data_IF_624796602420
#
_entry.id   IF_624796602420
#
_cell.length_a   1.000
_cell.length_b   1.000
_cell.length_c   1.000
_cell.angle_alpha   90.00
_cell.angle_beta   90.00
_cell.angle_gamma   90.00
#
_symmetry.space_group_name_H-M   'P 1'
#
loop_
_entity.id
_entity.type
_entity.pdbx_description
1 polymer ?
#
# COMPACT_ATOMS: atom_id res chain seq x y z
N UNK A 1 6.88 -7.69 -28.38
CA UNK A 1 8.00 -8.33 -29.28
C UNK A 1 8.12 -9.38 -29.21
N UNK A 2 8.48 -9.79 -27.98
CA UNK A 2 8.57 -11.36 -28.09
C UNK A 2 7.43 -12.03 -29.15
N UNK A 3 6.48 -12.22 -28.71
CA UNK A 3 4.92 -12.74 -29.21
C UNK A 3 5.50 -12.17 -30.71
N UNK A 4 5.11 -11.56 -31.14
CA UNK A 4 5.95 -10.95 -32.56
C UNK A 4 6.37 -11.31 -33.39
N UNK A 5 7.95 -11.68 -32.76
CA UNK A 5 8.73 -11.94 -33.34
C UNK A 5 8.73 -13.81 -33.38
N UNK A 6 7.85 -14.18 -32.67
CA UNK A 6 7.43 -15.70 -32.35
C UNK A 6 6.33 -15.89 -33.38
N UNK A 7 5.90 -14.89 -34.10
CA UNK A 7 4.59 -14.75 -35.22
C UNK A 7 3.56 -15.67 -34.50
N UNK A 8 3.12 -15.58 -32.93
CA UNK A 8 2.16 -16.14 -32.14
C UNK A 8 0.95 -15.28 -32.60
N UNK A 9 0.15 -16.10 -33.21
CA UNK A 9 -1.58 -15.11 -33.00
C UNK A 9 -2.31 -15.13 -31.58
N UNK A 10 -2.85 -13.81 -31.61
CA UNK A 10 -3.13 -13.31 -30.67
C UNK A 10 -4.46 -14.13 -29.74
N UNK A 11 -5.24 -15.03 -30.65
CA UNK A 11 -6.17 -16.39 -30.32
C UNK A 11 -5.44 -16.90 -29.11
N UNK A 12 -4.48 -17.76 -29.61
CA UNK A 12 -3.29 -18.70 -29.20
C UNK A 12 -3.77 -18.14 -27.70
N UNK A 13 -2.93 -17.13 -27.61
CA UNK A 13 -2.64 -16.72 -26.05
C UNK A 13 -3.69 -16.03 -24.94
N UNK A 14 -5.15 -15.47 -26.26
CA UNK A 14 -6.22 -15.98 -25.71
C UNK A 14 -7.00 -16.70 -25.01
N UNK A 15 -6.57 -17.51 -25.18
CA UNK A 15 -7.43 -18.79 -24.74
C UNK A 15 -6.79 -19.23 -23.71
N UNK A 16 -5.52 -19.27 -23.35
CA UNK A 16 -4.87 -19.35 -21.85
C UNK A 16 -5.28 -18.16 -20.86
N UNK A 17 -5.66 -17.09 -21.54
CA UNK A 17 -5.56 -15.64 -20.77
C UNK A 17 -7.12 -15.94 -19.76
N UNK A 18 -6.76 -15.45 -18.16
CA UNK A 18 -8.33 -16.08 -17.67
C UNK A 18 -8.89 -14.95 -17.01
N UNK A 19 -8.08 -13.51 -17.57
CA UNK A 19 -9.11 -11.91 -17.90
C UNK A 19 -8.00 -11.22 -18.34
N UNK A 20 -8.69 -9.97 -18.89
CA UNK A 20 -7.90 -8.89 -19.23
C UNK A 20 -8.37 -7.51 -18.58
N UNK A 21 -7.34 -6.43 -18.14
CA UNK A 21 -8.19 -5.18 -17.66
C UNK A 21 -7.99 -4.37 -18.72
N UNK A 22 -8.79 -3.29 -18.99
CA UNK A 22 -8.46 -2.17 -19.94
C UNK A 22 -6.91 -1.47 -18.93
N UNK A 23 -6.79 -0.73 -19.50
CA UNK A 23 -5.74 0.16 -19.36
C UNK A 23 -5.93 1.34 -20.08
N UNK A 24 -6.76 2.03 -21.07
CA UNK A 24 -7.02 2.51 -21.10
C UNK A 24 -6.65 4.42 -20.53
N UNK A 25 -6.69 4.44 -19.20
CA UNK A 25 -6.29 5.23 -18.53
C UNK A 25 -5.27 5.43 -18.04
N UNK A 26 -4.66 4.79 -18.03
CA UNK A 26 -2.50 4.86 -16.86
C UNK A 26 -2.04 5.43 -17.76
N UNK A 27 -1.19 6.60 -17.60
CA UNK A 27 -0.47 6.96 -18.20
C UNK A 27 0.87 6.54 -17.65
N UNK A 28 1.83 5.96 -18.28
CA UNK A 28 3.41 5.62 -18.09
C UNK A 28 4.24 6.07 -18.44
N UNK A 29 5.01 7.26 -17.59
CA UNK A 29 5.91 8.24 -17.11
C UNK A 29 7.12 7.85 -18.20
N UNK A 30 7.61 6.57 -18.94
CA UNK A 30 8.68 6.00 -19.78
C UNK A 30 8.30 5.26 -20.05
N UNK A 31 6.87 4.82 -20.83
CA UNK A 31 6.51 3.77 -21.75
C UNK A 31 6.11 2.10 -20.51
N UNK A 32 5.64 1.50 -21.40
CA UNK A 32 5.99 0.12 -20.67
C UNK A 32 7.50 -0.48 -20.24
N UNK A 33 8.73 0.30 -20.25
CA UNK A 33 9.81 -0.38 -19.74
C UNK A 33 9.84 0.31 -18.26
N UNK A 34 9.68 -1.38 -17.84
CA UNK A 34 9.75 -1.17 -16.13
C UNK A 34 9.15 -1.30 -15.20
N UNK A 35 7.34 -1.17 -16.08
CA UNK A 35 6.06 -1.49 -15.22
C UNK A 35 6.40 -2.67 -14.35
N UNK A 36 5.65 -1.96 -13.13
CA UNK A 36 6.00 -3.23 -11.90
C UNK A 36 3.97 -3.52 -11.30
N UNK A 37 3.30 -4.57 -12.22
CA UNK A 37 1.94 -4.58 -11.99
C UNK A 37 1.81 -5.89 -10.74
N UNK A 38 1.01 -5.15 -9.50
CA UNK A 38 0.55 -5.58 -8.21
C UNK A 38 -0.63 -6.22 -8.60
N UNK A 39 -1.01 -7.15 -8.11
CA UNK A 39 -2.14 -8.16 -8.05
C UNK A 39 -2.96 -7.95 -6.97
N UNK A 40 -4.39 -7.83 -7.10
CA UNK A 40 -4.97 -7.34 -6.06
C UNK A 40 -5.26 -8.75 -5.33
N UNK A 41 -6.16 -8.91 -4.10
CA UNK A 41 -6.53 -9.93 -3.16
C UNK A 41 -7.86 -10.20 -3.73
N UNK A 42 -7.67 -11.53 -4.06
CA UNK A 42 -8.86 -12.28 -4.55
C UNK A 42 -8.92 -13.87 -3.25
N UNK A 43 -10.43 -14.12 -3.69
CA UNK A 43 -11.18 -14.71 -2.56
C UNK A 43 -10.94 -16.43 -3.43
N UNK A 44 -11.48 -17.14 -2.85
CA UNK A 44 -11.06 -18.56 -3.24
C UNK A 44 -12.07 -19.10 -5.02
N UNK A 45 -12.67 -17.95 -5.13
CA UNK A 45 -13.13 -18.18 -6.39
C UNK A 45 -12.45 -17.25 -7.85
N UNK A 46 -11.56 -16.32 -7.28
CA UNK A 46 -10.64 -15.78 -8.00
C UNK A 46 -11.57 -14.31 -8.36
N UNK A 47 -12.43 -13.66 -7.22
CA UNK A 47 -12.79 -12.66 -7.62
C UNK A 47 -12.17 -11.80 -6.80
N UNK A 48 -12.14 -10.09 -6.91
CA UNK A 48 -11.30 -9.42 -6.13
C UNK A 48 -12.44 -8.53 -5.12
N UNK A 49 -11.72 -8.69 -4.11
CA UNK A 49 -12.16 -8.19 -2.73
C UNK A 49 -11.33 -7.15 -1.79
N UNK A 50 -11.77 -6.36 -0.78
CA UNK A 50 -11.26 -5.66 -0.06
C UNK A 50 -11.20 -6.62 0.79
N UNK A 51 -9.85 -6.76 2.08
CA UNK A 51 -10.36 -7.39 3.17
C UNK A 51 -10.18 -7.11 4.46
N UNK A 52 -10.98 -7.66 5.13
CA UNK A 52 -12.25 -7.01 6.51
C UNK A 52 -10.77 -6.88 7.33
N UNK A 53 -9.29 -7.31 7.35
CA UNK A 53 -8.31 -6.86 7.96
C UNK A 53 -7.81 -5.31 7.72
N UNK A 54 -7.95 -4.82 6.09
CA UNK A 54 -7.66 -3.74 5.51
C UNK A 54 -8.51 -2.63 6.27
N UNK A 55 -9.75 -2.71 6.02
CA UNK A 55 -10.81 -1.88 6.50
C UNK A 55 -10.90 -1.80 7.80
N UNK A 56 -10.63 -2.93 8.71
CA UNK A 56 -10.40 -2.74 10.16
C UNK A 56 -9.04 -1.81 10.48
N UNK A 57 -8.39 -1.75 9.87
CA UNK A 57 -7.16 -1.38 9.96
C UNK A 57 -6.90 0.06 9.41
N UNK A 58 -7.91 0.60 8.96
CA UNK A 58 -8.42 1.72 8.88
C UNK A 58 -9.12 2.46 9.63
N UNK A 59 -9.84 1.62 9.83
CA UNK A 59 -11.21 2.04 11.21
C UNK A 59 -10.41 2.03 12.62
N UNK A 60 -9.54 1.46 12.94
CA UNK A 60 -8.83 1.28 14.06
C UNK A 60 -8.04 2.80 13.99
N UNK A 61 -7.36 2.97 13.07
CA UNK A 61 -6.46 4.30 12.57
C UNK A 61 -7.35 5.65 13.21
N UNK A 62 -8.48 6.03 12.15
CA UNK A 62 -9.43 6.46 12.31
C UNK A 62 -10.21 6.70 14.17
N UNK A 63 -10.42 5.86 14.32
CA UNK A 63 -10.55 5.96 15.73
C UNK A 63 -10.13 6.13 16.81
N UNK A 64 -9.09 5.69 16.09
CA UNK A 64 -7.26 6.12 17.64
C UNK A 64 -7.31 7.30 17.22
N UNK A 65 -7.11 8.06 16.57
CA UNK A 65 -6.65 9.50 16.14
C UNK A 65 -7.87 10.57 16.37
N UNK A 66 -8.78 10.09 16.31
CA UNK A 66 -9.59 10.38 16.81
C UNK A 66 -10.36 11.54 18.40
N UNK A 67 -9.72 9.55 18.85
CA UNK A 67 -9.80 9.36 20.41
C UNK A 67 -8.34 10.75 21.06
N UNK A 68 -7.54 10.21 20.23
CA UNK A 68 -6.21 11.00 20.62
C UNK A 68 -6.27 12.33 20.17
N UNK A 69 -6.82 13.21 19.41
CA UNK A 69 -7.37 14.39 19.06
C UNK A 69 -8.53 15.18 20.41
N UNK A 70 -9.51 14.24 20.79
CA UNK A 70 -10.09 14.52 21.51
C UNK A 70 -9.51 14.75 23.18
N UNK A 71 -8.31 13.85 23.29
CA UNK A 71 -7.47 14.01 24.56
C UNK A 71 -6.30 14.29 24.40
N UNK A 72 -6.10 15.92 23.83
CA UNK A 72 -4.77 17.11 24.08
C UNK A 72 -3.60 16.34 24.79
N UNK A 73 -4.39 15.87 26.39
CA UNK A 73 -3.86 15.57 27.67
C UNK A 73 -2.97 14.64 27.13
N UNK A 74 -2.86 13.06 26.69
CA UNK A 74 -1.89 12.11 26.08
C UNK A 74 -1.19 12.58 25.04
N UNK A 75 -1.26 13.28 24.16
CA UNK A 75 0.18 13.75 23.45
C UNK A 75 1.04 14.94 23.84
N UNK A 76 0.72 15.86 24.74
CA UNK A 76 1.30 16.34 25.61
C UNK A 76 2.10 15.77 26.71
N UNK A 77 1.20 14.72 27.06
CA UNK A 77 2.48 13.79 28.14
C UNK A 77 3.62 13.16 27.47
N UNK A 78 2.89 12.76 26.11
CA UNK A 78 3.96 11.82 25.85
C UNK A 78 5.35 12.49 24.57
N UNK A 79 4.72 13.86 24.43
CA UNK A 79 5.18 14.36 23.81
C UNK A 79 7.00 15.17 25.19
N UNK A 80 5.82 15.34 26.42
CA UNK A 80 6.81 15.89 27.39
C UNK A 80 7.93 14.84 27.82
N UNK A 81 7.08 13.35 28.01
CA UNK A 81 8.37 12.23 28.01
C UNK A 81 9.01 12.15 27.37
N UNK A 82 9.20 12.16 25.71
CA UNK A 82 10.11 12.14 24.49
C UNK A 82 11.06 13.21 24.96
N UNK A 83 10.83 14.51 24.93
CA UNK A 83 11.72 15.68 25.32
C UNK A 83 12.44 15.22 26.21
N UNK A 84 11.73 14.89 27.47
CA UNK A 84 12.67 14.38 28.72
C UNK A 84 13.76 13.35 28.91
N UNK A 85 13.94 12.10 27.67
CA UNK A 85 14.26 11.49 27.58
C UNK A 85 15.16 11.59 26.45
N UNK A 86 15.18 12.24 25.46
CA UNK A 86 15.82 12.98 24.51
C UNK A 86 16.65 13.72 25.96
N UNK A 87 16.70 15.01 26.16
CA UNK A 87 17.33 15.19 27.14
C UNK A 87 18.49 14.38 28.02
N UNK A 88 17.75 13.26 28.52
CA UNK A 88 18.42 12.50 29.45
C UNK A 88 19.75 11.95 28.45
N UNK A 89 19.61 11.33 27.25
CA UNK A 89 19.79 10.65 26.27
C UNK A 89 21.45 11.47 25.91
N UNK A 90 20.95 13.25 25.74
CA UNK A 90 22.01 14.17 25.56
C UNK A 90 22.75 14.41 26.32
N UNK A 91 22.65 13.84 27.30
CA UNK A 91 23.03 14.61 28.79
C UNK A 91 24.38 13.69 29.45
N UNK A 92 24.09 12.16 28.56
CA UNK A 92 24.78 10.99 28.79
C UNK A 92 25.68 11.32 27.60
N UNK A 93 25.43 11.66 26.38
CA UNK A 93 26.47 11.84 25.51
C UNK A 93 27.63 12.98 25.69
N UNK A 94 27.24 13.92 26.38
CA UNK A 94 28.03 15.14 26.65
C UNK A 94 29.26 14.77 27.49
N UNK A 95 29.38 13.95 28.39
CA UNK A 95 29.90 13.58 29.49
C UNK A 95 31.05 12.33 28.94
#
# INVERSE_FOLDING_TARGET
KWLDDSNIDVKQYLDCTKYVIDSSGVEFSNGMKGINVMEFVKDAYGKPYVPGSSIKGMLRTILLSGRIWANKKILTFWHRISERTAMLIAREIII
#
